data_IF_813894084428
#
_entry.id   IF_813894084428
#
_cell.length_a   1.000
_cell.length_b   1.000
_cell.length_c   1.000
_cell.angle_alpha   90.00
_cell.angle_beta   90.00
_cell.angle_gamma   90.00
#
_symmetry.space_group_name_H-M   'P 1'
#
loop_
_entity.id
_entity.type
_entity.pdbx_description
1 polymer ?
#
# COMPACT_ATOMS: atom_id res chain seq x y z
N UNK A 1 13.71 28.96 -66.16
CA UNK A 1 14.24 28.21 -64.62
C UNK A 1 12.99 29.68 -63.91
N UNK A 2 11.90 29.60 -63.75
CA UNK A 2 10.74 30.64 -63.33
C UNK A 2 11.08 30.58 -61.89
N UNK A 3 11.62 31.73 -61.50
CA UNK A 3 11.67 31.82 -59.68
C UNK A 3 10.23 32.11 -59.02
N UNK A 4 9.71 31.68 -58.71
CA UNK A 4 8.50 32.23 -57.78
C UNK A 4 9.12 32.92 -56.57
N UNK A 5 8.79 34.24 -56.35
CA UNK A 5 9.00 35.38 -55.68
C UNK A 5 7.73 35.02 -54.41
N UNK A 6 8.28 34.06 -53.62
CA UNK A 6 7.17 33.99 -52.44
C UNK A 6 6.91 34.95 -51.90
N UNK A 7 5.78 36.17 -52.03
CA UNK A 7 5.75 37.14 -51.17
C UNK A 7 5.35 37.19 -49.71
N UNK A 8 6.32 37.46 -49.13
CA UNK A 8 6.06 37.47 -47.99
C UNK A 8 5.21 38.66 -46.99
N UNK A 9 4.16 38.13 -46.71
CA UNK A 9 2.97 38.94 -46.32
C UNK A 9 3.62 39.96 -45.01
N UNK A 10 4.01 40.47 -44.47
CA UNK A 10 4.32 40.83 -43.31
C UNK A 10 2.79 40.87 -41.96
N UNK A 11 3.19 40.56 -41.13
CA UNK A 11 1.70 40.17 -40.14
C UNK A 11 1.48 41.45 -39.70
N UNK A 12 -0.17 41.60 -39.85
CA UNK A 12 -0.60 42.74 -39.84
C UNK A 12 -0.50 43.16 -37.88
N UNK A 13 -0.97 44.08 -37.46
CA UNK A 13 -0.42 44.57 -35.86
C UNK A 13 -1.91 44.08 -35.41
N UNK A 14 -2.79 43.80 -35.88
CA UNK A 14 -3.92 43.18 -35.16
C UNK A 14 -3.63 41.69 -35.24
N UNK A 15 -3.46 40.97 -36.16
CA UNK A 15 -3.41 39.33 -36.63
C UNK A 15 -2.08 39.04 -35.46
N UNK A 16 -1.17 40.08 -34.91
CA UNK A 16 -0.27 39.81 -33.81
C UNK A 16 -0.89 39.59 -32.42
N UNK A 17 -1.40 41.24 -32.55
CA UNK A 17 -2.62 40.97 -31.16
C UNK A 17 -3.56 40.09 -31.03
N UNK A 18 -4.26 39.52 -31.90
CA UNK A 18 -5.30 38.57 -31.67
C UNK A 18 -4.33 36.71 -31.86
N UNK A 19 -3.21 36.94 -32.21
CA UNK A 19 -2.46 35.59 -31.85
C UNK A 19 -1.66 35.75 -30.45
N UNK A 20 -1.10 36.70 -29.71
CA UNK A 20 -0.76 36.71 -28.44
C UNK A 20 -2.01 36.75 -27.67
N UNK A 21 -3.19 36.95 -27.65
CA UNK A 21 -4.81 37.08 -27.31
C UNK A 21 -4.53 35.67 -27.03
N UNK A 22 -4.93 34.70 -28.18
CA UNK A 22 -5.20 33.40 -27.75
C UNK A 22 -4.39 32.32 -27.13
N UNK A 23 -2.94 32.85 -27.47
CA UNK A 23 -1.77 31.77 -26.83
C UNK A 23 -1.77 32.27 -25.21
N UNK A 24 -2.16 33.59 -25.08
CA UNK A 24 -2.27 33.42 -23.30
C UNK A 24 -3.86 32.77 -23.10
N UNK A 25 -5.09 32.61 -23.81
CA UNK A 25 -6.48 31.90 -23.67
C UNK A 25 -5.51 30.65 -23.00
N UNK A 26 -4.75 30.09 -24.62
CA UNK A 26 -4.67 28.61 -24.39
C UNK A 26 -3.46 27.99 -23.47
N UNK A 27 -2.59 29.13 -22.70
CA UNK A 27 -1.86 28.61 -21.97
C UNK A 27 -2.90 29.09 -20.16
N UNK A 28 -3.76 29.72 -20.13
CA UNK A 28 -4.63 29.44 -19.02
C UNK A 28 -5.09 28.38 -19.00
N UNK A 29 -5.73 27.88 -20.19
CA UNK A 29 -6.56 26.53 -20.04
C UNK A 29 -5.48 25.29 -20.16
N UNK A 30 -4.53 24.86 -20.52
CA UNK A 30 -3.08 24.13 -20.27
C UNK A 30 -2.87 24.22 -18.78
N UNK A 31 -3.13 25.69 -18.28
CA UNK A 31 -2.50 25.31 -16.83
C UNK A 31 -3.54 24.83 -15.93
N UNK A 32 -4.48 24.95 -16.15
CA UNK A 32 -5.71 24.92 -15.19
C UNK A 32 -6.15 23.45 -15.42
N UNK A 33 -5.96 22.93 -16.73
CA UNK A 33 -6.04 21.49 -16.78
C UNK A 33 -4.87 20.59 -16.06
N UNK A 34 -3.70 21.20 -16.03
CA UNK A 34 -2.45 20.91 -15.45
C UNK A 34 -2.45 20.38 -13.83
N UNK A 35 -3.41 21.61 -13.44
CA UNK A 35 -3.90 21.54 -11.65
C UNK A 35 -4.64 20.75 -11.44
N UNK A 36 -5.56 20.57 -12.21
CA UNK A 36 -6.66 19.53 -12.20
C UNK A 36 -6.66 18.15 -12.09
N UNK A 37 -5.49 18.01 -13.21
CA UNK A 37 -4.95 16.46 -13.66
C UNK A 37 -4.20 15.90 -11.86
N UNK A 38 -3.23 17.33 -11.84
CA UNK A 38 -2.31 16.86 -10.42
C UNK A 38 -3.48 16.30 -9.15
N UNK A 39 -4.45 17.05 -8.49
CA UNK A 39 -5.68 16.87 -7.95
C UNK A 39 -6.36 15.75 -7.65
N UNK A 40 -6.56 15.39 -9.34
CA UNK A 40 -7.15 14.03 -9.33
C UNK A 40 -6.49 12.85 -8.84
N UNK A 41 -4.72 12.94 -9.47
CA UNK A 41 -3.64 11.87 -9.44
C UNK A 41 -3.89 11.93 -7.47
N UNK A 42 -3.98 12.80 -7.30
CA UNK A 42 -3.44 12.73 -5.56
C UNK A 42 -5.10 12.24 -4.63
N UNK A 43 -5.95 12.33 -4.96
CA UNK A 43 -7.20 11.68 -4.34
C UNK A 43 -7.31 10.08 -4.74
N UNK A 44 -7.14 9.61 -6.06
CA UNK A 44 -6.66 8.51 -6.24
C UNK A 44 -6.12 7.36 -5.51
N UNK A 45 -4.78 8.25 -5.05
CA UNK A 45 -3.61 7.20 -4.39
C UNK A 45 -4.08 7.59 -3.49
N UNK A 46 -4.85 7.98 -2.44
CA UNK A 46 -5.69 8.16 -1.28
C UNK A 46 -6.47 6.48 -0.87
N UNK A 47 -7.55 6.98 -2.34
CA UNK A 47 -8.69 5.66 -1.75
C UNK A 47 -7.95 4.56 -2.48
N UNK A 48 -6.99 4.38 -3.41
CA UNK A 48 -5.90 3.21 -3.16
C UNK A 48 -5.56 2.48 -2.21
N UNK A 49 -4.70 3.86 -1.53
CA UNK A 49 -4.16 3.45 -0.11
C UNK A 49 -4.66 2.79 0.91
N UNK A 50 -6.00 3.63 1.51
CA UNK A 50 -7.44 3.28 1.76
C UNK A 50 -7.53 1.34 1.91
N UNK A 51 -8.19 1.38 0.57
CA UNK A 51 -8.73 -0.09 0.37
C UNK A 51 -7.46 -1.22 0.44
N UNK A 52 -6.29 -0.83 -0.05
CA UNK A 52 -5.30 -1.89 0.68
C UNK A 52 -5.20 -2.20 1.51
N UNK A 53 -5.11 -1.03 2.47
CA UNK A 53 -5.14 -1.09 4.14
C UNK A 53 -6.15 -1.97 4.72
N UNK A 54 -7.63 -1.31 3.92
CA UNK A 54 -8.95 -2.55 4.61
C UNK A 54 -8.59 -3.70 4.50
N UNK A 55 -7.94 -4.06 2.82
CA UNK A 55 -7.60 -5.72 2.63
C UNK A 55 -6.85 -6.26 3.67
N UNK A 56 -5.68 -5.33 3.57
CA UNK A 56 -4.70 -5.88 4.69
C UNK A 56 -5.23 -6.31 6.41
N UNK A 57 -6.19 -5.53 6.67
CA UNK A 57 -7.21 -5.45 8.32
C UNK A 57 -7.79 -6.70 7.63
N UNK A 58 -8.96 -7.04 6.98
CA UNK A 58 -9.58 -7.76 6.16
C UNK A 58 -8.80 -9.39 6.34
N UNK A 59 -7.50 -9.44 5.56
CA UNK A 59 -6.96 -11.07 5.13
C UNK A 59 -5.94 -11.04 7.06
N UNK A 60 -5.74 -9.76 7.62
CA UNK A 60 -4.49 -10.50 8.79
C UNK A 60 -5.80 -10.85 9.93
N UNK A 61 -6.73 -9.77 10.03
CA UNK A 61 -8.12 -9.90 10.76
C UNK A 61 -8.86 -11.59 10.88
N UNK A 62 -8.63 -11.91 9.77
CA UNK A 62 -9.68 -13.01 8.99
C UNK A 62 -9.01 -14.29 10.11
N UNK A 63 -7.70 -14.28 9.26
CA UNK A 63 -6.69 -15.38 9.73
C UNK A 63 -5.75 -15.50 11.42
N UNK A 64 -6.12 -14.34 12.24
CA UNK A 64 -5.48 -14.48 13.54
C UNK A 64 -6.97 -14.25 14.48
N UNK A 65 -7.92 -13.88 13.89
CA UNK A 65 -9.43 -14.64 14.87
C UNK A 65 -9.83 -15.63 14.58
N UNK A 66 -9.18 -16.67 13.40
CA UNK A 66 -9.67 -18.01 13.54
C UNK A 66 -8.60 -18.79 13.88
N UNK A 67 -7.06 -18.15 14.83
CA UNK A 67 -6.53 -18.69 15.13
C UNK A 67 -6.94 -19.90 16.60
N UNK A 68 -6.33 -21.02 16.41
CA UNK A 68 -6.48 -21.49 17.94
C UNK A 68 -5.94 -20.91 18.80
N UNK A 69 -6.04 -21.46 20.46
CA UNK A 69 -6.11 -20.54 21.84
C UNK A 69 -4.20 -20.38 21.71
N UNK A 70 -3.70 -21.51 21.01
CA UNK A 70 -2.40 -21.93 20.96
C UNK A 70 -1.48 -21.35 19.73
N UNK A 71 -2.53 -20.35 19.04
CA UNK A 71 -2.57 -19.83 17.33
C UNK A 71 -1.49 -19.79 17.09
N UNK A 72 0.12 -18.84 18.04
CA UNK A 72 0.83 -18.25 17.51
C UNK A 72 1.60 -19.05 17.73
N UNK A 73 2.61 -19.85 16.45
CA UNK A 73 3.70 -20.41 17.12
C UNK A 73 4.84 -20.03 16.86
N UNK A 74 4.89 -18.56 16.11
CA UNK A 74 6.27 -17.79 15.81
C UNK A 74 5.81 -16.23 15.88
N UNK A 75 6.35 -15.37 16.23
CA UNK A 75 6.55 -14.75 15.98
C UNK A 75 7.89 -13.55 16.41
N UNK A 76 8.22 -12.52 15.12
CA UNK A 76 9.41 -11.57 14.63
C UNK A 76 8.94 -10.42 14.02
N UNK A 77 9.54 -9.13 14.42
CA UNK A 77 9.60 -8.30 13.39
C UNK A 77 8.93 -8.35 12.42
N UNK A 78 9.77 -9.16 11.67
CA UNK A 78 9.89 -9.52 10.19
C UNK A 78 8.87 -10.59 9.51
N UNK A 79 8.57 -11.34 10.82
CA UNK A 79 7.43 -12.63 10.27
C UNK A 79 6.35 -13.39 11.36
N UNK A 80 5.26 -13.82 10.88
CA UNK A 80 4.30 -13.95 11.68
C UNK A 80 4.25 -15.28 11.28
N UNK A 81 3.70 -16.45 12.07
CA UNK A 81 3.04 -17.85 12.10
C UNK A 81 2.21 -18.22 13.08
N UNK A 82 1.31 -18.72 12.44
CA UNK A 82 -0.51 -18.87 12.98
C UNK A 82 -0.99 -20.23 12.55
N UNK A 83 -1.58 -20.26 13.61
CA UNK A 83 -2.43 -22.29 13.47
C UNK A 83 -3.78 -21.53 13.55
N UNK A 84 -4.56 -21.61 12.21
CA UNK A 84 -5.87 -21.17 11.90
C UNK A 84 -6.67 -22.50 12.26
N UNK A 85 -6.33 -23.63 12.32
CA UNK A 85 -7.27 -24.74 13.06
C UNK A 85 -6.64 -25.90 13.89
N UNK A 86 -7.55 -26.67 14.68
CA UNK A 86 -7.20 -27.44 15.56
C UNK A 86 -7.60 -28.61 14.90
N UNK A 87 -7.30 -29.12 14.05
CA UNK A 87 -7.85 -30.41 13.22
C UNK A 87 -6.38 -31.35 12.99
N UNK A 88 -6.76 -32.71 13.07
CA UNK A 88 -5.63 -33.79 12.33
C UNK A 88 -4.15 -33.08 11.15
N UNK A 89 -4.93 -32.36 10.38
CA UNK A 89 -4.12 -31.28 9.73
C UNK A 89 -4.35 -29.73 9.35
N UNK A 90 -4.00 -29.28 10.62
CA UNK A 90 -4.01 -27.35 10.91
C UNK A 90 -3.94 -26.83 9.53
N UNK A 91 -4.42 -25.90 9.55
CA UNK A 91 -4.45 -24.93 8.43
C UNK A 91 -3.23 -23.87 8.92
N UNK A 92 -1.68 -23.59 8.29
CA UNK A 92 -0.89 -22.77 8.80
C UNK A 92 -1.13 -21.84 8.10
N UNK A 93 -0.14 -20.54 8.19
CA UNK A 93 -0.33 -19.12 7.62
C UNK A 93 0.72 -18.46 8.36
N UNK A 94 1.18 -18.26 7.50
CA UNK A 94 3.10 -17.70 7.19
C UNK A 94 3.33 -16.13 6.78
N UNK A 95 2.91 -14.99 7.67
CA UNK A 95 3.47 -13.76 7.13
C UNK A 95 4.71 -13.62 6.96
N UNK A 96 4.94 -12.88 6.37
CA UNK A 96 7.05 -12.19 6.04
C UNK A 96 6.61 -11.04 5.43
N UNK A 97 7.56 -10.23 5.89
CA UNK A 97 7.76 -8.70 5.56
C UNK A 97 9.48 -8.52 5.10
N UNK A 98 9.23 -8.45 3.74
CA UNK A 98 10.67 -8.43 2.78
C UNK A 98 10.55 -7.47 1.82
N UNK A 99 11.74 -6.52 2.10
CA UNK A 99 11.83 -4.95 1.38
C UNK A 99 10.61 -4.35 1.39
N UNK A 100 10.20 -4.49 2.49
CA UNK A 100 9.02 -3.60 2.39
C UNK A 100 7.62 -3.99 2.16
N UNK A 101 7.61 -5.46 1.26
CA UNK A 101 6.53 -6.55 0.69
C UNK A 101 5.92 -7.15 1.92
N UNK A 102 4.57 -7.08 2.23
CA UNK A 102 3.68 -7.75 3.31
C UNK A 102 3.73 -9.59 1.70
N UNK A 103 4.07 -10.87 2.38
CA UNK A 103 3.75 -11.75 1.54
C UNK A 103 2.87 -12.68 2.96
N UNK A 104 1.84 -13.60 1.99
CA UNK A 104 1.53 -14.36 3.04
C UNK A 104 1.56 -15.66 2.34
N UNK A 105 2.32 -16.59 2.82
CA UNK A 105 1.53 -18.27 2.55
C UNK A 105 0.73 -19.01 3.50
N UNK A 106 0.01 -20.00 3.10
CA UNK A 106 -0.60 -20.95 3.37
C UNK A 106 -0.90 -22.46 3.46
N UNK A 107 -0.48 -22.86 4.26
CA UNK A 107 -0.19 -25.00 4.26
C UNK A 107 -1.19 -25.79 5.27
N UNK A 108 -1.79 -26.60 4.48
CA UNK A 108 -1.76 -27.73 5.77
C UNK A 108 -0.63 -28.55 5.87
N UNK A 109 -0.48 -28.94 7.37
CA UNK A 109 0.84 -29.70 8.06
C UNK A 109 0.43 -29.96 9.36
N UNK A 110 0.40 -31.06 10.09
CA UNK A 110 0.62 -31.61 11.23
C UNK A 110 1.00 -30.81 12.36
N UNK A 111 2.51 -29.63 12.00
CA UNK A 111 2.96 -28.78 12.83
C UNK A 111 2.97 -27.42 12.07
N UNK A 112 2.78 -26.29 12.71
CA UNK A 112 3.33 -24.91 11.54
C UNK A 112 4.48 -24.89 11.74
N UNK A 113 5.49 -25.05 12.79
CA UNK A 113 7.07 -25.08 12.89
C UNK A 113 8.24 -25.29 11.81
N UNK A 114 7.71 -26.35 11.41
CA UNK A 114 8.81 -26.93 10.52
C UNK A 114 8.97 -27.06 8.83
N UNK A 115 8.07 -26.27 8.22
CA UNK A 115 7.51 -25.60 7.18
C UNK A 115 8.13 -24.53 6.56
N UNK A 116 9.48 -24.50 5.53
CA UNK A 116 10.50 -23.85 4.77
C UNK A 116 9.20 -23.49 3.58
N UNK A 117 8.21 -22.46 3.53
CA UNK A 117 7.38 -22.41 2.55
C UNK A 117 7.62 -21.51 1.31
N UNK A 118 7.27 -22.21 0.39
CA UNK A 118 8.01 -21.59 -0.96
C UNK A 118 6.84 -20.61 -1.66
N UNK A 119 5.49 -21.06 -1.89
CA UNK A 119 4.33 -20.57 -1.95
C UNK A 119 3.76 -19.10 -1.69
N UNK A 120 4.38 -18.33 -1.64
CA UNK A 120 4.32 -16.76 -1.05
C UNK A 120 3.63 -15.74 -2.32
N UNK A 121 2.45 -15.32 -1.63
CA UNK A 121 2.29 -14.39 -2.70
C UNK A 121 1.98 -12.77 -1.96
N UNK A 122 2.21 -11.63 -2.33
CA UNK A 122 2.55 -10.51 -2.20
C UNK A 122 1.06 -10.21 -2.03
N UNK A 123 0.45 -9.49 -0.82
CA UNK A 123 -0.76 -9.09 -0.95
C UNK A 123 -0.99 -7.47 -0.87
N UNK A 124 -0.26 -7.11 -0.64
CA UNK A 124 -0.50 -5.38 -1.12
C UNK A 124 -0.28 -4.77 -2.55
N UNK A 125 0.24 -5.31 -3.15
CA UNK A 125 0.93 -5.28 -4.61
C UNK A 125 -0.40 -4.19 -5.17
N UNK A 126 -0.06 -3.07 -5.76
CA UNK A 126 1.21 -2.29 -5.47
C UNK A 126 2.14 -1.70 -4.71
N UNK A 127 1.31 -1.37 -3.73
CA UNK A 127 1.99 -0.93 -2.07
C UNK A 127 2.90 -2.08 -1.45
N UNK A 128 3.89 -0.87 -0.55
CA UNK A 128 4.73 -1.55 0.08
C UNK A 128 4.55 -0.89 1.62
N UNK A 129 5.59 -1.54 2.26
CA UNK A 129 5.34 -1.38 3.95
C UNK A 129 6.49 -1.41 4.28
N UNK A 130 7.37 0.25 4.05
CA UNK A 130 9.08 0.33 4.22
C UNK A 130 9.37 0.15 5.46
N UNK A 131 8.44 0.65 6.35
CA UNK A 131 8.99 0.50 7.86
C UNK A 131 8.24 -0.26 9.10
N UNK A 132 7.62 -0.92 8.71
CA UNK A 132 6.28 -1.87 9.13
C UNK A 132 7.27 -3.04 9.92
N UNK A 133 6.76 -3.37 11.30
CA UNK A 133 7.23 -4.78 12.30
C UNK A 133 5.93 -5.21 12.69
N UNK A 134 5.97 -6.33 12.65
CA UNK A 134 4.97 -7.03 13.85
C UNK A 134 5.77 -7.20 15.28
N UNK A 135 4.82 -6.98 16.03
CA UNK A 135 4.91 -6.89 17.47
C UNK A 135 3.79 -8.12 18.00
N UNK A 136 4.07 -8.73 18.83
CA UNK A 136 2.88 -9.89 19.41
C UNK A 136 3.19 -9.39 21.14
N UNK A 137 1.76 -9.25 21.84
CA UNK A 137 1.82 -9.00 23.19
C UNK A 137 0.71 -9.03 23.75
N UNK A 138 -0.08 -9.87 25.13
CA UNK A 138 -1.12 -9.66 25.52
C UNK A 138 -2.21 -10.87 24.46
N UNK A 139 -2.13 -11.18 23.99
CA UNK A 139 -2.69 -12.25 22.93
C UNK A 139 -3.01 -11.58 21.87
N UNK A 140 -2.46 -10.39 21.35
CA UNK A 140 -2.79 -9.86 20.64
C UNK A 140 -1.33 -9.32 19.56
N UNK A 141 -1.75 -9.43 18.07
CA UNK A 141 -0.50 -9.33 17.15
C UNK A 141 -1.23 -7.89 16.37
N UNK A 142 0.40 -6.78 16.69
CA UNK A 142 0.36 -5.96 16.23
C UNK A 142 1.34 -5.59 14.52
N UNK A 143 0.83 -4.96 13.77
CA UNK A 143 1.29 -4.39 12.60
C UNK A 143 1.38 -2.73 12.61
N UNK A 144 2.84 -2.27 12.53
CA UNK A 144 2.98 -0.86 12.83
C UNK A 144 4.13 -0.32 12.83
N UNK A 145 4.73 0.91 12.29
CA UNK A 145 5.99 1.06 11.99
C UNK A 145 7.32 1.07 12.86
N UNK A 146 8.48 0.58 13.03
CA UNK A 146 9.40 0.12 14.08
C UNK A 146 9.71 1.48 14.73
N UNK A 147 10.26 1.70 16.07
CA UNK A 147 10.22 0.41 16.93
C UNK A 147 8.55 0.10 17.30
N UNK A 148 8.69 -1.20 17.19
CA UNK A 148 7.04 -1.50 17.25
C UNK A 148 7.09 -1.87 18.53
N UNK A 149 5.84 -1.01 19.26
CA UNK A 149 6.09 -1.05 20.78
C UNK A 149 4.58 -0.85 21.41
N UNK A 150 4.07 -2.16 21.97
CA UNK A 150 2.33 -2.32 21.74
C UNK A 150 1.96 -1.77 23.19
N UNK A 151 2.66 -1.05 23.69
CA UNK A 151 2.50 -0.53 25.48
C UNK A 151 1.81 0.40 24.79
N UNK A 152 2.12 1.58 23.59
CA UNK A 152 2.14 3.22 23.21
C UNK A 152 1.42 2.63 21.94
N UNK A 153 0.61 2.82 21.67
CA UNK A 153 -0.33 3.16 20.41
C UNK A 153 -0.78 4.42 20.15
N UNK A 154 -0.40 5.44 20.83
CA UNK A 154 -0.73 7.03 20.84
C UNK A 154 0.73 7.05 19.74
N UNK A 155 0.39 8.05 18.98
CA UNK A 155 0.73 8.44 17.95
C UNK A 155 1.82 7.71 16.54
N UNK A 156 1.48 5.81 17.42
CA UNK A 156 2.05 4.87 16.51
C UNK A 156 1.14 5.12 15.17
N UNK A 157 1.79 4.92 13.65
CA UNK A 157 1.07 4.95 12.49
C UNK A 157 1.66 3.44 11.71
N UNK A 158 0.99 2.89 10.70
CA UNK A 158 2.10 2.04 10.01
C UNK A 158 1.86 2.98 8.79
N UNK A 159 2.79 3.16 8.21
CA UNK A 159 3.03 3.80 6.89
C UNK A 159 2.54 2.98 5.93
N UNK A 160 2.16 3.44 4.36
CA UNK A 160 2.15 2.85 3.38
C UNK A 160 2.29 3.33 2.24
N UNK A 161 3.07 2.98 1.26
CA UNK A 161 3.85 3.52 0.31
C UNK A 161 3.25 2.80 -0.91
N UNK A 162 2.65 3.84 -1.79
CA UNK A 162 1.66 3.63 -2.83
C UNK A 162 2.22 4.33 -3.62
N UNK A 163 3.44 3.51 -4.91
CA UNK A 163 4.17 4.80 -6.05
C UNK A 163 5.08 4.99 -4.91
N UNK A 164 5.12 6.50 -5.36
CA UNK A 164 6.23 7.65 -4.43
C UNK A 164 5.37 8.47 -3.34
N UNK A 165 4.74 7.64 -2.58
CA UNK A 165 3.98 8.48 -1.96
C UNK A 165 3.66 7.76 -0.23
N UNK A 166 3.88 8.17 0.69
CA UNK A 166 3.69 7.67 1.86
C UNK A 166 2.69 8.02 1.94
N UNK A 167 1.72 7.07 2.65
CA UNK A 167 0.31 7.57 3.58
C UNK A 167 0.34 6.77 4.89
N UNK A 168 0.09 7.69 5.72
CA UNK A 168 -0.21 6.84 7.45
C UNK A 168 -1.18 6.92 7.77
N UNK A 169 -1.72 5.71 8.66
CA UNK A 169 -2.76 4.90 8.51
C UNK A 169 -2.55 4.51 10.32
N UNK A 170 -3.36 4.56 10.91
CA UNK A 170 -3.62 3.97 12.23
C UNK A 170 -2.94 2.51 12.49
N UNK A 171 -2.20 1.78 13.61
CA UNK A 171 -1.93 0.56 13.83
C UNK A 171 -2.45 -0.49 13.43
N UNK A 172 -2.31 -1.49 13.13
CA UNK A 172 -3.03 -2.61 12.67
C UNK A 172 -3.06 -3.62 13.86
N UNK A 173 -4.31 -3.79 15.14
CA UNK A 173 -4.07 -4.57 15.66
C UNK A 173 -5.01 -5.65 16.26
N UNK A 174 -4.95 -7.02 15.89
CA UNK A 174 -6.03 -8.04 16.05
C UNK A 174 -5.80 -8.73 17.03
N UNK A 175 -6.62 -8.72 17.95
CA UNK A 175 -6.67 -9.73 19.03
C UNK A 175 -6.89 -11.42 18.62
N UNK A 176 -5.56 -12.23 19.00
CA UNK A 176 -6.41 -13.80 18.78
C UNK A 176 -7.53 -14.31 19.36
N UNK A 177 -7.84 -15.00 19.32
CA UNK A 177 -9.32 -15.45 19.98
C UNK A 177 -8.98 -16.34 21.16
N UNK A 178 -8.76 -15.74 22.44
CA UNK A 178 -8.50 -16.50 23.67
C UNK A 178 -9.88 -17.76 23.44
N UNK A 179 -9.72 -19.27 23.49
CA UNK A 179 -10.40 -20.09 23.96
C UNK A 179 -10.67 -20.23 25.27
#
# INVERSE_FOLDING_TARGET
MRGEVVKQRGLTLVELAVAMLLAGLLALALSTLLLSGTQSQGEGSLLQAQALMADLRGYLGKDLRSATSTGLTMASPTGLVVQVSASPSPLCVQYRLQGGRLQRASWSASNCGSGTNTGFQDLLTPALLPYAAFCYENESVYLMDAPCDPNTLNGKNLTLRVGERDHRFPPVVVALRSG
#
